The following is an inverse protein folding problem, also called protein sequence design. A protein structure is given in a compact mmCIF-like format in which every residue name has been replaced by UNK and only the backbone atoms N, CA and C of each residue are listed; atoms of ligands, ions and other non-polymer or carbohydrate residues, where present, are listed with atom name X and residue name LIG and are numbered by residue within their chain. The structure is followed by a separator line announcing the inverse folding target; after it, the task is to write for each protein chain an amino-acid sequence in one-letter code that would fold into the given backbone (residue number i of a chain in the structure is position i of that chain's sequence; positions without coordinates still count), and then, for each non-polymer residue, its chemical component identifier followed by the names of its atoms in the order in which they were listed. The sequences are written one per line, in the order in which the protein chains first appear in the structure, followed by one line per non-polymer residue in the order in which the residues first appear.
data_IF_661835903318
#
_entry.id   IF_661835903318
#
_cell.length_a   1.000
_cell.length_b   1.000
_cell.length_c   1.000
_cell.angle_alpha   90.00
_cell.angle_beta   90.00
_cell.angle_gamma   90.00
#
_symmetry.space_group_name_H-M   'P 1'
#
loop_
_entity.id
_entity.type
_entity.pdbx_description
1 polymer ?
#
# COMPACT_ATOMS: atom_id res chain seq x y z
N UNK A 1 13.43 2.10 11.26
CA UNK A 1 14.04 0.85 12.04
C UNK A 1 13.99 -0.38 11.69
N UNK A 2 14.77 -1.49 10.95
CA UNK A 2 14.77 -2.56 10.67
C UNK A 2 14.49 -3.34 12.13
N UNK A 3 13.35 -4.32 12.09
CA UNK A 3 13.28 -5.04 13.17
C UNK A 3 13.80 -6.70 13.48
N UNK A 4 13.31 -6.78 11.89
CA UNK A 4 14.21 -8.93 12.12
C UNK A 4 13.98 -8.51 10.36
N UNK A 5 15.40 -9.75 10.16
CA UNK A 5 15.27 -10.12 8.92
C UNK A 5 14.89 -11.28 8.84
N UNK A 6 14.18 -11.80 7.55
CA UNK A 6 14.15 -13.28 7.16
C UNK A 6 14.61 -14.00 5.94
N UNK A 7 14.59 -14.61 5.87
CA UNK A 7 14.71 -15.49 4.39
C UNK A 7 13.25 -15.75 3.91
N UNK A 8 13.63 -14.88 2.27
CA UNK A 8 12.42 -14.79 1.54
C UNK A 8 12.51 -16.37 0.98
N UNK A 9 13.41 -16.91 1.00
CA UNK A 9 13.42 -18.83 0.30
C UNK A 9 12.21 -19.16 1.01
N UNK A 10 11.28 -19.01 2.61
CA UNK A 10 10.79 -19.84 2.76
C UNK A 10 9.09 -19.59 2.83
N UNK A 11 9.03 -18.44 2.04
CA UNK A 11 7.71 -17.81 1.67
C UNK A 11 7.61 -18.07 -0.24
N UNK A 12 6.58 -18.97 -0.05
CA UNK A 12 5.79 -19.59 -1.91
C UNK A 12 6.24 -18.52 -2.57
N UNK A 13 6.26 -18.04 -4.16
CA UNK A 13 5.52 -16.99 -4.77
C UNK A 13 4.36 -17.20 -4.44
N UNK A 14 4.21 -15.85 -4.59
CA UNK A 14 2.73 -15.14 -4.43
C UNK A 14 1.92 -14.54 -6.04
N UNK A 15 0.85 -15.13 -6.43
CA UNK A 15 0.41 -14.36 -7.39
C UNK A 15 0.06 -12.90 -7.10
N UNK A 16 -0.06 -12.11 -7.74
CA UNK A 16 -1.06 -10.58 -7.61
C UNK A 16 -2.02 -11.00 -8.43
N UNK A 17 -3.17 -10.43 -7.46
CA UNK A 17 -4.47 -10.32 -7.68
C UNK A 17 -4.80 -8.81 -7.99
N UNK A 18 -6.42 -8.14 -9.00
CA UNK A 18 -6.77 -7.85 -9.18
C UNK A 18 -7.46 -6.50 -8.40
N UNK A 19 -6.86 -5.24 -8.05
CA UNK A 19 -7.29 -4.83 -6.78
C UNK A 19 -8.67 -4.51 -6.09
N UNK A 20 -9.26 -4.78 -5.66
CA UNK A 20 -10.66 -4.43 -5.16
C UNK A 20 -11.02 -3.74 -3.77
N UNK A 21 -12.18 -3.09 -3.19
CA UNK A 21 -12.39 -2.89 -1.79
C UNK A 21 -12.73 -3.68 -1.35
N UNK A 22 -13.37 -5.05 -1.85
CA UNK A 22 -13.47 -5.97 -0.65
C UNK A 22 -12.48 -7.22 -0.69
N UNK A 23 -11.54 -6.98 -1.61
CA UNK A 23 -10.18 -8.36 -1.26
C UNK A 23 -9.52 -7.50 -0.59
N UNK A 24 -9.55 -6.03 -0.43
CA UNK A 24 -8.02 -5.42 0.31
C UNK A 24 -8.89 -4.56 1.74
N UNK A 25 -10.53 -5.02 2.53
CA UNK A 25 -10.57 -4.54 3.39
C UNK A 25 -9.65 -4.70 4.89
N UNK A 26 -9.70 -6.07 4.83
CA UNK A 26 -8.78 -6.21 5.90
C UNK A 26 -7.44 -5.49 6.20
N UNK A 27 -6.75 -4.94 5.26
CA UNK A 27 -5.60 -4.30 5.04
C UNK A 27 -5.78 -3.07 5.10
N UNK A 28 -6.79 -2.31 4.62
CA UNK A 28 -6.98 -1.10 4.83
C UNK A 28 -8.36 -0.44 3.75
N UNK A 29 -7.99 0.44 3.31
CA UNK A 29 -9.33 1.45 2.03
C UNK A 29 -8.80 1.09 0.71
N UNK A 30 -9.40 1.01 0.07
CA UNK A 30 -9.46 1.48 -1.87
C UNK A 30 -10.13 2.90 -1.84
N UNK A 31 -9.98 3.27 -2.54
CA UNK A 31 -10.74 4.21 -3.72
C UNK A 31 -10.72 3.98 -4.71
N UNK A 32 -11.42 3.34 -5.17
CA UNK A 32 -11.80 3.11 -6.63
C UNK A 32 -13.15 3.50 -7.17
N UNK A 33 -13.48 4.52 -8.15
CA UNK A 33 -14.65 5.04 -9.05
C UNK A 33 -15.54 3.82 -9.16
N UNK A 34 -14.89 2.72 -10.01
CA UNK A 34 -15.69 2.07 -10.67
C UNK A 34 -16.22 1.33 -9.41
N UNK A 35 -15.73 0.73 -8.75
CA UNK A 35 -15.82 -0.23 -7.56
C UNK A 35 -17.30 0.65 -6.58
N UNK A 36 -17.02 1.68 -6.47
CA UNK A 36 -17.66 2.70 -5.76
C UNK A 36 -18.81 3.66 -5.86
N UNK A 37 -18.80 3.88 -7.38
CA UNK A 37 -19.47 5.10 -7.54
C UNK A 37 -21.17 4.60 -7.77
N UNK A 38 -21.35 3.18 -7.50
CA UNK A 38 -22.91 3.00 -7.33
C UNK A 38 -23.67 2.56 -5.84
N UNK A 39 -22.26 3.14 -4.81
CA UNK A 39 -22.46 2.77 -3.03
C UNK A 39 -23.19 3.81 -2.68
N UNK A 40 -23.83 3.76 -1.67
CA UNK A 40 -24.05 5.09 -0.87
C UNK A 40 -23.68 5.92 -1.16
N UNK A 41 -24.55 7.00 -1.68
CA UNK A 41 -24.20 8.73 -2.28
C UNK A 41 -25.03 9.85 -1.74
N UNK A 42 -24.41 10.50 -1.85
CA UNK A 42 -25.43 11.83 -1.34
C UNK A 42 -24.94 12.99 -2.67
N UNK A 43 -26.36 13.87 -3.13
CA UNK A 43 -26.16 14.62 -4.29
C UNK A 43 -25.18 16.00 -3.29
N UNK A 44 -24.24 16.15 -4.55
CA UNK A 44 -23.57 17.46 -4.05
C UNK A 44 -23.36 18.65 -5.16
N UNK A 45 -23.35 19.85 -5.13
CA UNK A 45 -22.78 21.02 -6.32
C UNK A 45 -23.90 21.23 -6.61
N UNK A 46 -25.64 21.21 -6.24
CA UNK A 46 -26.85 21.40 -6.85
C UNK A 46 -26.87 20.32 -7.98
N UNK A 47 -27.11 19.08 -7.85
CA UNK A 47 -26.89 18.33 -8.65
C UNK A 47 -26.12 17.73 -9.74
N UNK A 48 -25.00 18.07 -9.73
CA UNK A 48 -23.87 18.11 -10.72
C UNK A 48 -22.37 16.89 -10.25
N UNK A 49 -22.32 17.10 -8.86
CA UNK A 49 -21.84 15.90 -8.44
C UNK A 49 -22.52 15.20 -7.30
N UNK A 50 -21.67 13.24 -7.62
CA UNK A 50 -22.25 12.66 -6.32
C UNK A 50 -21.03 12.78 -5.05
N UNK A 51 -21.13 12.73 -3.73
CA UNK A 51 -20.51 12.65 -2.68
C UNK A 51 -20.17 11.12 -2.74
N UNK A 52 -19.35 10.19 -2.66
CA UNK A 52 -19.35 8.59 -1.81
C UNK A 52 -18.62 9.34 -0.28
N UNK A 53 -19.67 8.94 0.64
CA UNK A 53 -18.39 9.40 1.91
C UNK A 53 -17.87 8.45 2.31
N UNK A 54 -17.28 8.80 3.34
CA UNK A 54 -16.36 7.70 4.21
C UNK A 54 -15.26 6.43 3.18
N UNK A 55 -15.42 6.92 2.10
CA UNK A 55 -15.07 5.72 1.05
C UNK A 55 -12.95 5.23 1.76
N UNK A 56 -12.16 5.72 2.61
CA UNK A 56 -11.14 4.93 3.25
C UNK A 56 -10.65 5.65 4.58
N UNK A 57 -10.05 5.21 5.51
CA UNK A 57 -9.89 6.03 6.64
C UNK A 57 -9.00 6.90 6.75
N UNK A 58 -9.22 7.67 7.90
CA UNK A 58 -7.65 8.68 7.81
C UNK A 58 -7.53 8.11 9.61
N UNK A 59 -6.25 7.88 9.99
CA UNK A 59 -6.18 7.80 11.73
C UNK A 59 -5.16 8.56 11.85
N UNK A 60 -4.93 8.72 12.76
CA UNK A 60 -3.79 9.46 13.82
C UNK A 60 -3.90 8.83 15.18
N UNK A 61 -2.90 7.59 15.58
CA UNK A 61 -3.03 7.22 16.77
C UNK A 61 -1.65 7.54 17.59
N UNK A 62 -0.82 8.37 17.07
CA UNK A 62 0.37 9.08 17.97
C UNK A 62 -0.07 9.25 19.31
N UNK A 63 -1.12 9.59 20.03
CA UNK A 63 -1.41 9.34 21.34
C UNK A 63 -0.97 7.98 22.02
N UNK A 64 -0.94 7.11 21.35
CA UNK A 64 -0.57 5.76 21.72
C UNK A 64 0.74 6.20 21.52
N UNK A 65 1.83 6.52 21.23
CA UNK A 65 3.40 6.94 20.92
C UNK A 65 4.09 7.80 22.29
N UNK A 66 5.24 7.30 22.00
CA UNK A 66 6.30 8.27 23.21
C UNK A 66 6.28 9.27 22.94
N UNK A 67 5.83 10.15 21.31
CA UNK A 67 5.90 11.49 21.40
C UNK A 67 5.21 12.05 21.49
N UNK A 68 3.55 11.04 21.85
CA UNK A 68 2.17 11.68 22.00
C UNK A 68 1.63 12.77 21.30
N UNK A 69 1.89 12.49 19.86
CA UNK A 69 1.42 13.39 18.35
C UNK A 69 1.73 13.56 17.13
N UNK A 70 1.10 13.31 16.17
CA UNK A 70 1.73 13.30 14.82
C UNK A 70 1.06 13.95 14.20
N UNK A 71 1.49 14.54 13.37
CA UNK A 71 1.11 15.97 12.11
C UNK A 71 0.52 15.36 11.00
N UNK A 72 -0.41 15.85 10.48
CA UNK A 72 -0.86 15.17 9.23
C UNK A 72 -0.06 15.89 7.99
N UNK A 73 0.28 15.42 7.41
CA UNK A 73 1.57 15.61 5.81
C UNK A 73 1.16 15.06 4.46
N UNK A 74 1.11 15.68 3.90
CA UNK A 74 0.69 15.50 2.70
C UNK A 74 1.98 15.93 1.40
N UNK A 75 2.51 14.36 1.20
CA UNK A 75 4.06 14.29 0.49
C UNK A 75 3.88 13.90 -1.24
N UNK A 76 4.47 14.68 -1.84
CA UNK A 76 4.39 14.08 -3.36
C UNK A 76 5.78 12.99 -3.15
N UNK A 77 5.54 11.74 -4.20
CA UNK A 77 6.47 11.12 -4.09
C UNK A 77 6.31 10.49 -5.50
N UNK A 78 7.81 10.67 -6.47
CA UNK A 78 8.19 10.29 -7.67
C UNK A 78 8.44 8.95 -7.77
N UNK A 79 7.75 7.66 -8.12
CA UNK A 79 7.85 6.66 -7.81
C UNK A 79 8.25 5.80 -9.41
N UNK A 80 9.73 5.06 -9.50
CA UNK A 80 10.06 4.82 -10.87
C UNK A 80 10.16 3.20 -11.04
N UNK A 81 10.02 2.84 -11.84
CA UNK A 81 9.60 1.18 -11.53
C UNK A 81 11.63 0.48 -11.54
N UNK A 82 11.30 -0.52 -10.40
CA UNK A 82 12.50 -1.01 -9.72
C UNK A 82 13.03 -2.02 -10.89
N UNK A 83 13.48 -1.63 -12.13
CA UNK A 83 14.03 -2.98 -13.18
C UNK A 83 15.12 -3.35 -12.62
N UNK A 84 15.54 -3.79 -11.44
CA UNK A 84 16.56 -4.66 -10.77
C UNK A 84 16.13 -5.50 -9.80
N UNK A 85 14.98 -5.35 -9.50
CA UNK A 85 13.75 -6.43 -8.99
C UNK A 85 12.92 -6.75 -10.08
N UNK A 86 13.28 -6.29 -11.38
CA UNK A 86 11.94 -7.27 -12.24
C UNK A 86 12.57 -7.83 -13.32
N UNK A 87 11.70 -8.92 -13.19
CA UNK A 87 12.24 -9.87 -14.45
C UNK A 87 10.66 -10.02 -15.43
N UNK A 88 10.65 -9.91 -17.01
CA UNK A 88 9.60 -10.30 -17.84
C UNK A 88 10.19 -11.69 -18.54
N UNK A 89 8.80 -12.31 -18.36
CA UNK A 89 9.03 -13.64 -19.67
C UNK A 89 8.57 -13.61 -20.46
N UNK A 90 7.92 -13.39 -21.59
CA UNK A 90 6.94 -12.68 -22.34
C UNK A 90 5.91 -11.98 -21.50
N UNK A 91 4.65 -12.56 -21.31
CA UNK A 91 3.52 -11.62 -20.74
C UNK A 91 3.55 -11.99 -19.18
N UNK A 92 4.46 -12.77 -18.72
CA UNK A 92 4.60 -12.84 -17.23
C UNK A 92 5.53 -11.93 -16.67
N UNK A 93 5.49 -11.78 -15.38
CA UNK A 93 6.15 -10.66 -14.84
C UNK A 93 6.64 -10.92 -13.77
N UNK A 94 8.06 -10.88 -13.01
CA UNK A 94 7.92 -11.55 -11.70
C UNK A 94 8.71 -10.48 -10.77
N UNK A 95 8.69 -9.68 -9.81
CA UNK A 95 9.30 -8.63 -8.79
C UNK A 95 9.66 -9.82 -7.53
N UNK A 96 10.78 -9.17 -7.01
CA UNK A 96 11.68 -9.73 -5.67
C UNK A 96 11.21 -8.45 -4.94
N UNK A 97 10.63 -8.72 -3.73
CA UNK A 97 10.33 -8.02 -2.53
C UNK A 97 11.34 -8.20 -1.49
N UNK A 98 12.26 -7.50 -1.12
CA UNK A 98 13.08 -7.51 0.00
C UNK A 98 12.86 -6.88 1.22
N UNK A 99 11.24 -6.00 1.44
CA UNK A 99 11.27 -5.37 2.56
C UNK A 99 9.92 -5.26 2.69
N UNK A 100 9.49 -5.03 3.78
CA UNK A 100 8.23 -4.91 4.15
C UNK A 100 8.09 -4.22 5.71
N UNK A 101 7.33 -2.72 5.40
CA UNK A 101 7.25 -1.78 6.50
C UNK A 101 6.30 -1.59 6.50
N UNK A 102 6.03 -1.15 8.57
CA UNK A 102 4.18 -0.48 8.63
C UNK A 102 4.99 0.72 9.17
N UNK A 103 3.54 1.64 9.32
CA UNK A 103 3.41 2.94 9.96
C UNK A 103 2.45 2.37 11.61
N UNK A 104 3.18 2.04 12.69
CA UNK A 104 2.42 1.93 13.78
C UNK A 104 1.29 2.65 14.40
N UNK A 105 1.26 4.18 14.12
CA UNK A 105 0.60 4.59 14.87
C UNK A 105 -0.60 5.41 13.81
N UNK A 106 -0.57 5.31 12.35
CA UNK A 106 -1.16 6.35 11.32
C UNK A 106 -1.42 5.18 10.25
N UNK A 107 -2.80 5.83 9.72
CA UNK A 107 -2.85 5.58 8.38
C UNK A 107 -2.65 5.71 7.24
N UNK A 108 -2.02 5.30 6.04
CA UNK A 108 -0.95 5.95 4.94
C UNK A 108 -1.67 5.66 3.44
N UNK A 109 -2.23 7.20 3.09
CA UNK A 109 -2.69 6.71 1.91
C UNK A 109 -1.70 7.61 0.57
N UNK A 110 -1.82 6.20 -1.02
CA UNK A 110 -1.09 6.76 -1.43
C UNK A 110 -2.20 7.00 -2.39
N UNK A 111 -2.45 8.40 -3.17
CA UNK A 111 -3.21 8.75 -4.38
C UNK A 111 -2.34 9.27 -5.29
N UNK A 112 -2.43 8.13 -6.79
CA UNK A 112 -2.11 8.43 -7.92
C UNK A 112 -2.65 10.08 -7.93
N UNK A 113 -1.93 10.86 -8.92
CA UNK A 113 -2.02 12.22 -9.81
C UNK A 113 -2.50 12.35 -11.12
N UNK A 114 -2.03 11.24 -11.45
CA UNK A 114 -2.32 11.24 -12.88
C UNK A 114 -3.45 10.17 -12.90
N UNK A 115 -4.29 10.22 -14.33
CA UNK A 115 -5.31 9.25 -14.52
C UNK A 115 -5.03 7.73 -15.36
N UNK A 116 -4.61 6.97 -14.98
CA UNK A 116 -4.83 6.16 -16.27
C UNK A 116 -5.63 4.79 -15.59
N UNK A 117 -6.19 3.97 -16.60
CA UNK A 117 -7.19 3.02 -16.97
C UNK A 117 -6.16 2.06 -16.86
N UNK A 118 -4.72 1.87 -16.91
CA UNK A 118 -3.95 0.54 -17.33
C UNK A 118 -3.57 0.54 -16.27
N UNK A 119 -2.80 -1.13 -15.09
CA UNK A 119 -2.06 -1.62 -14.43
C UNK A 119 -0.56 -0.46 -14.09
N UNK A 120 -0.65 0.41 -13.07
CA UNK A 120 0.47 1.12 -13.12
C UNK A 120 1.43 0.82 -11.72
N UNK A 121 1.38 0.21 -10.55
CA UNK A 121 1.79 -0.23 -9.47
C UNK A 121 1.34 -1.53 -8.60
N UNK A 122 2.32 -1.89 -8.08
CA UNK A 122 1.65 -2.96 -7.13
C UNK A 122 1.64 -2.77 -5.78
N UNK A 123 0.65 -3.47 -5.20
CA UNK A 123 0.53 -3.15 -3.58
C UNK A 123 0.90 -4.78 -2.81
N UNK A 124 1.70 -4.99 -2.25
CA UNK A 124 1.93 -5.82 -1.27
C UNK A 124 1.91 -5.79 0.10
N UNK A 125 0.97 -6.48 1.15
CA UNK A 125 0.60 -6.45 2.14
C UNK A 125 0.75 -7.53 3.08
N UNK A 126 0.87 -7.58 4.32
CA UNK A 126 0.81 -8.60 5.36
C UNK A 126 0.27 -8.64 6.57
N UNK A 127 -0.56 -8.78 7.32
CA UNK A 127 -1.16 -8.97 8.45
C UNK A 127 -0.02 -9.00 9.40
N UNK A 128 -0.09 -8.26 10.53
CA UNK A 128 0.92 -8.44 11.70
C UNK A 128 0.61 -9.41 12.38
N UNK A 129 1.52 -10.69 12.95
CA UNK A 129 1.48 -11.36 13.67
C UNK A 129 0.88 -11.16 15.27
N UNK A 130 -0.31 -11.48 15.67
CA UNK A 130 -0.72 -11.51 17.20
C UNK A 130 0.18 -11.11 18.02
N UNK A 131 0.84 -12.40 18.37
CA UNK A 131 2.29 -12.38 19.29
C UNK A 131 3.34 -11.30 19.30
N UNK A 132 4.04 -11.03 18.54
CA UNK A 132 5.12 -10.22 18.26
C UNK A 132 4.95 -9.41 17.30
N UNK A 133 4.02 -9.24 16.72
CA UNK A 133 3.99 -7.85 15.84
C UNK A 133 4.55 -7.40 14.50
N UNK A 134 5.47 -8.17 14.39
CA UNK A 134 6.26 -8.67 12.42
C UNK A 134 5.40 -9.16 11.80
N UNK A 135 5.72 -9.10 10.50
CA UNK A 135 4.81 -9.83 9.38
C UNK A 135 4.48 -10.85 9.63
N UNK A 136 3.07 -11.25 9.45
CA UNK A 136 3.01 -12.75 9.01
C UNK A 136 3.78 -13.21 7.82
N UNK A 137 4.61 -14.07 7.65
CA UNK A 137 4.83 -14.56 6.39
C UNK A 137 4.02 -15.25 5.38
N UNK A 138 3.03 -16.06 6.30
CA UNK A 138 1.89 -16.76 5.95
C UNK A 138 0.75 -16.21 5.00
N UNK A 139 0.75 -15.01 5.63
CA UNK A 139 -0.53 -14.07 5.02
C UNK A 139 -0.46 -12.38 4.22
N UNK A 140 0.57 -12.58 3.75
CA UNK A 140 1.16 -12.11 2.19
C UNK A 140 0.30 -11.81 1.12
N UNK A 141 -0.51 -10.74 0.85
CA UNK A 141 -1.16 -10.43 -0.06
C UNK A 141 -0.66 -9.43 -0.97
N UNK A 142 -0.78 -9.91 -2.41
CA UNK A 142 -0.21 -9.18 -3.77
C UNK A 142 -1.33 -8.55 -4.43
N UNK A 143 -1.02 -7.40 -4.89
CA UNK A 143 -1.92 -6.59 -5.75
C UNK A 143 -2.07 -5.94 -7.27
N UNK A 144 -2.27 -6.17 -8.51
CA UNK A 144 -1.75 -5.18 -9.11
C UNK A 144 -3.44 -4.12 -9.16
N UNK A 145 -2.80 -3.00 -9.53
CA UNK A 145 -3.29 -1.26 -8.93
C UNK A 145 -3.09 -1.24 -10.48
N UNK A 146 -4.53 -0.15 -10.53
CA UNK A 146 -4.38 0.62 -11.65
C UNK A 146 -4.35 1.83 -11.64
N UNK A 147 -4.14 2.65 -12.59
CA UNK A 147 -3.42 4.53 -12.07
C UNK A 147 -5.08 5.06 -11.24
N UNK A 148 -6.07 4.84 -11.73
CA UNK A 148 -6.87 5.03 -11.16
C UNK A 148 -7.79 4.67 -9.83
N UNK A 149 -6.70 3.77 -9.07
CA UNK A 149 -7.15 3.55 -7.81
C UNK A 149 -6.39 4.34 -6.97
N UNK A 150 -6.53 4.39 -5.89
CA UNK A 150 -5.57 5.04 -4.50
C UNK A 150 -5.86 4.03 -3.25
N UNK A 151 -4.78 3.55 -2.89
CA UNK A 151 -4.78 2.79 -1.74
C UNK A 151 -4.86 3.46 -0.05
N UNK A 152 -4.99 3.05 0.77
CA UNK A 152 -5.23 3.72 2.14
C UNK A 152 -4.51 2.49 3.39
N UNK A 153 -3.52 2.25 3.47
CA UNK A 153 -2.87 1.17 4.32
C UNK A 153 -3.65 1.45 6.20
N UNK A 154 -4.38 0.29 6.69
CA UNK A 154 -4.82 0.56 8.06
C UNK A 154 -3.47 0.86 8.90
N UNK A 155 -3.80 1.62 10.35
CA UNK A 155 -2.77 1.62 11.10
C UNK A 155 -2.34 0.27 11.24
N UNK A 156 -0.56 0.33 11.20
CA UNK A 156 -0.11 -1.02 11.82
C UNK A 156 0.28 -1.69 10.76
N UNK A 157 -0.55 -2.20 9.19
CA UNK A 157 -0.44 -2.91 8.54
C UNK A 157 0.85 -3.15 7.99
N UNK A 158 1.26 -3.94 7.64
CA UNK A 158 2.76 -4.02 6.84
C UNK A 158 2.18 -4.08 5.38
N UNK A 159 2.92 -3.15 4.91
CA UNK A 159 3.52 -3.43 2.91
C UNK A 159 4.67 -3.57 2.30
N UNK A 160 5.04 -3.39 1.37
CA UNK A 160 6.05 -3.26 0.65
C UNK A 160 5.83 -1.60 0.45
N UNK A 161 7.31 -1.22 0.32
CA UNK A 161 7.56 0.42 -0.01
C UNK A 161 6.71 0.50 -1.70
N UNK A 162 6.40 1.94 -2.36
CA UNK A 162 5.63 1.51 -3.18
C UNK A 162 6.49 1.34 -4.37
N UNK A 163 5.35 0.32 -5.32
CA UNK A 163 6.01 -0.53 -6.64
C UNK A 163 5.68 0.26 -7.18
N UNK A 164 6.14 1.09 -8.20
CA UNK A 164 5.74 1.60 -9.79
C UNK A 164 6.37 0.11 -10.68
N UNK A 165 4.93 -0.19 -11.80
CA UNK A 165 5.74 -0.75 -12.66
C UNK A 165 5.35 -0.22 -14.38
N UNK A 166 4.52 0.47 -14.22
CA UNK A 166 4.47 1.19 -15.58
C UNK A 166 5.79 1.76 -16.13
N UNK A 167 6.16 1.81 -17.46
CA UNK A 167 7.43 2.29 -18.36
C UNK A 167 7.54 3.35 -17.72
N UNK A 168 6.77 4.83 -16.88
CA UNK A 168 6.89 5.88 -17.05
C UNK A 168 6.61 6.09 -15.36
N UNK A 169 7.50 6.85 -15.00
CA UNK A 169 7.48 7.45 -13.56
C UNK A 169 5.83 7.79 -12.89
N UNK A 170 5.46 7.54 -11.68
CA UNK A 170 4.31 7.37 -11.29
C UNK A 170 4.04 8.92 -10.11
N UNK A 171 3.64 9.63 -10.22
CA UNK A 171 3.33 11.05 -9.33
C UNK A 171 2.41 10.51 -8.07
N UNK A 172 2.56 10.03 -6.84
CA UNK A 172 1.52 9.75 -5.70
C UNK A 172 1.38 11.67 -5.14
N UNK A 173 0.26 11.64 -4.62
CA UNK A 173 0.02 12.77 -2.83
C UNK A 173 -0.30 11.14 -2.26
N UNK A 174 0.61 11.59 -0.76
CA UNK A 174 0.96 10.67 -0.11
C UNK A 174 0.61 11.65 1.61
N UNK A 175 -0.93 10.98 1.91
CA UNK A 175 -1.47 11.24 3.04
C UNK A 175 -0.77 10.34 4.46
N UNK A 176 -0.17 11.13 5.39
CA UNK A 176 0.64 10.27 6.19
C UNK A 176 0.32 11.21 7.66
N UNK A 177 -0.12 10.69 9.18
CA UNK A 177 0.55 11.35 10.30
C UNK A 177 2.14 10.77 10.18
N UNK A 178 3.14 11.99 10.51
CA UNK A 178 4.74 11.67 11.73
C UNK A 178 4.48 12.43 12.68
N UNK A 179 5.47 11.92 13.78
CA UNK A 179 5.76 12.29 14.77
C UNK A 179 7.51 13.11 14.60
N UNK A 180 8.12 12.91 13.36
CA UNK A 180 9.39 13.29 13.16
C UNK A 180 10.48 12.10 13.98
N UNK A 181 9.83 11.64 14.91
CA UNK A 181 10.58 10.28 15.44
C UNK A 181 10.58 9.01 14.61
N UNK A 182 12.10 8.54 13.93
CA UNK A 182 12.35 7.93 13.23
C UNK A 182 11.58 6.75 13.02
N UNK A 183 11.68 6.08 14.32
CA UNK A 183 11.22 4.60 14.91
C UNK A 183 9.56 4.82 15.26
N UNK A 184 8.99 5.65 15.30
CA UNK A 184 7.96 5.91 15.84
C UNK A 184 6.66 5.47 14.37
N UNK A 185 7.38 6.69 13.72
CA UNK A 185 6.97 6.92 12.36
C UNK A 185 6.96 5.72 11.29
N UNK A 186 8.48 5.14 11.53
CA UNK A 186 8.36 3.72 10.40
C UNK A 186 8.79 2.74 10.98
N UNK A 187 8.63 1.33 10.77
CA UNK A 187 9.19 0.33 11.28
C UNK A 187 9.21 -0.75 9.90
N UNK A 188 10.36 -1.42 10.07
CA UNK A 188 10.79 -2.40 8.71
C UNK A 188 11.33 -3.65 9.02
N UNK A 189 11.01 -4.51 8.01
CA UNK A 189 11.65 -6.10 8.12
C UNK A 189 12.32 -6.54 6.34
N UNK A 190 12.95 -7.09 6.84
CA UNK A 190 14.04 -7.30 5.44
C UNK A 190 13.73 -8.65 5.31
N UNK A 191 13.77 -9.20 4.07
CA UNK A 191 13.77 -9.95 3.00
C UNK A 191 15.34 -10.53 3.09
N UNK A 192 16.20 -11.36 3.18
CA UNK A 192 17.15 -11.89 1.95
C UNK A 192 17.36 -13.14 2.31
N UNK A 193 17.66 -13.94 1.28
CA UNK A 193 17.01 -13.32 -0.19
C UNK A 193 15.77 -13.24 -0.22
N UNK A 194 14.98 -11.53 -0.96
CA UNK A 194 13.68 -11.85 -1.40
C UNK A 194 12.76 -13.06 -1.63
N UNK A 195 11.35 -12.66 -1.63
CA UNK A 195 10.32 -13.34 -2.16
C UNK A 195 9.93 -13.13 -3.20
N UNK A 196 9.14 -13.79 -3.86
CA UNK A 196 8.32 -13.77 -5.15
C UNK A 196 7.37 -13.36 -5.27
N UNK A 197 6.85 -12.27 -5.77
CA UNK A 197 5.80 -11.57 -6.45
C UNK A 197 5.41 -11.86 -8.52
N UNK A 198 4.30 -12.86 -8.27
CA UNK A 198 4.21 -13.13 -10.67
C UNK A 198 2.71 -12.38 -10.31
N UNK A 199 2.92 -11.73 -11.59
CA UNK A 199 2.01 -10.64 -11.86
C UNK A 199 1.95 -10.64 -13.48
N UNK A 200 0.81 -10.19 -14.24
CA UNK A 200 0.68 -9.90 -15.05
C UNK A 200 0.08 -8.39 -15.59
N UNK A 201 0.19 -7.40 -16.74
CA UNK A 201 -0.15 -6.56 -16.83
C UNK A 201 -1.32 -6.01 -17.69
#
# INVERSE_FOLDING_TARGET
MVLISFSGSLIPPITAKPLTPENFKEYGGVISPEHQVNSEKANANYGTAIKIPKVTPVINDYKNSKSGSGTANLNIFRCSRPDHLLTQTGDDWKYIATVLERHPFTTQTFLPLGQEDDICYLVIVAKANSLIEIPDSLDIEAFVCRGNQSVTYGVGVWHAPMVAISDHSIDFAVLVHESGVPEEDTQECGYNPGFEINFKM
#
